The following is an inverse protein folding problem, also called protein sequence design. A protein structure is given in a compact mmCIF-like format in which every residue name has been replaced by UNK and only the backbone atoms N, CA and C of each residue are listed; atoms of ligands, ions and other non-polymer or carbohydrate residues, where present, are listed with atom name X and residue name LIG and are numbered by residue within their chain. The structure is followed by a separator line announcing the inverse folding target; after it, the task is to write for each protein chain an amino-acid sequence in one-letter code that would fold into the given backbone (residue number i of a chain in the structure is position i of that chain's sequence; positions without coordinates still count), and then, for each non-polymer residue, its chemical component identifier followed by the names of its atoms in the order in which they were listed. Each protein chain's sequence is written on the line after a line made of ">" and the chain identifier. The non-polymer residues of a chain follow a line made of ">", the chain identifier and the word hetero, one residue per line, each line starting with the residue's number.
data_IF_637535144819
#
_entry.id   IF_637535144819
#
_cell.length_a   1.000
_cell.length_b   1.000
_cell.length_c   1.000
_cell.angle_alpha   90.00
_cell.angle_beta   90.00
_cell.angle_gamma   90.00
#
_symmetry.space_group_name_H-M   'P 1'
#
loop_
_entity.id
_entity.type
_entity.pdbx_description
1 polymer ?
#
# COMPACT_ATOMS: atom_id res chain seq x y z
N UNK A 1 20.25 -7.77 26.45
CA UNK A 1 20.52 -8.48 25.45
C UNK A 1 20.68 -7.51 24.21
N UNK A 2 21.52 -7.74 23.35
CA UNK A 2 21.77 -6.30 22.20
C UNK A 2 21.03 -7.05 21.24
N UNK A 3 20.05 -6.39 20.68
CA UNK A 3 19.21 -6.05 19.28
C UNK A 3 19.65 -6.53 18.13
N UNK A 4 19.28 -7.10 17.01
CA UNK A 4 19.84 -7.96 15.56
C UNK A 4 19.92 -6.23 15.17
N UNK A 5 21.28 -5.83 15.44
CA UNK A 5 21.85 -4.35 14.90
C UNK A 5 21.90 -4.56 13.67
N UNK A 6 21.11 -3.54 12.58
CA UNK A 6 21.52 -3.32 11.22
C UNK A 6 22.91 -3.79 10.52
N UNK A 7 23.95 -3.39 11.70
CA UNK A 7 25.36 -3.79 11.07
C UNK A 7 25.50 -5.14 11.78
N UNK A 8 25.23 -6.07 12.40
CA UNK A 8 25.28 -7.56 12.34
C UNK A 8 24.21 -7.98 10.96
N UNK A 9 23.64 -7.71 10.74
CA UNK A 9 22.86 -7.80 9.63
C UNK A 9 24.17 -7.80 8.10
N UNK A 10 24.33 -6.71 8.21
CA UNK A 10 24.92 -6.69 6.70
C UNK A 10 26.11 -7.31 7.00
N UNK A 11 27.09 -7.68 8.18
CA UNK A 11 28.31 -8.53 8.05
C UNK A 11 27.88 -9.87 7.63
N UNK A 12 26.93 -9.95 8.18
CA UNK A 12 26.32 -11.52 7.93
C UNK A 12 25.75 -11.83 6.12
N UNK A 13 25.09 -11.13 5.56
CA UNK A 13 24.93 -10.73 4.66
C UNK A 13 25.79 -11.26 3.35
N UNK A 14 27.32 -9.87 3.93
CA UNK A 14 28.38 -10.00 3.29
C UNK A 14 29.02 -11.37 2.95
N UNK A 15 29.34 -12.02 4.20
CA UNK A 15 29.99 -13.61 4.38
C UNK A 15 28.52 -14.27 3.54
N UNK A 16 27.32 -14.21 3.34
CA UNK A 16 26.61 -15.40 3.09
C UNK A 16 26.53 -14.71 1.42
N UNK A 17 27.01 -13.91 1.05
CA UNK A 17 27.24 -13.24 -0.53
C UNK A 17 28.54 -13.60 -0.90
N UNK A 18 29.43 -13.76 -0.06
CA UNK A 18 30.62 -14.32 -0.15
C UNK A 18 30.68 -16.34 -0.54
N UNK A 19 29.87 -16.49 0.13
CA UNK A 19 29.43 -18.04 0.30
C UNK A 19 29.03 -18.64 -0.70
N UNK A 20 28.24 -18.16 -1.07
CA UNK A 20 27.25 -18.69 -2.06
C UNK A 20 27.62 -18.06 -3.26
N UNK A 21 28.12 -16.54 -3.54
CA UNK A 21 28.84 -15.62 -4.88
C UNK A 21 27.53 -15.33 -5.12
N UNK A 22 27.41 -14.11 -5.44
CA UNK A 22 27.05 -12.84 -6.14
C UNK A 22 26.18 -13.79 -7.44
N UNK A 23 26.72 -14.75 -8.03
CA UNK A 23 25.76 -15.75 -9.06
C UNK A 23 24.46 -16.02 -8.71
N UNK A 24 24.94 -17.26 -7.80
CA UNK A 24 23.73 -18.13 -6.75
C UNK A 24 22.64 -16.98 -6.49
N UNK A 25 23.61 -15.79 -5.45
CA UNK A 25 22.00 -14.91 -4.82
C UNK A 25 21.64 -14.06 -5.88
N UNK A 26 21.76 -13.74 -7.05
CA UNK A 26 21.05 -13.19 -8.24
C UNK A 26 19.84 -13.82 -8.54
N UNK A 27 20.43 -15.18 -9.21
CA UNK A 27 19.62 -16.09 -10.05
C UNK A 27 18.27 -16.42 -8.63
N UNK A 28 18.76 -16.87 -7.29
CA UNK A 28 17.55 -17.56 -6.82
C UNK A 28 16.86 -15.91 -6.33
N UNK A 29 17.29 -15.22 -6.08
CA UNK A 29 16.57 -13.53 -4.92
C UNK A 29 16.06 -13.05 -6.29
N UNK A 30 16.87 -13.29 -7.33
CA UNK A 30 15.66 -12.61 -8.82
C UNK A 30 14.08 -12.99 -8.71
N UNK A 31 14.02 -14.75 -8.47
CA UNK A 31 12.76 -15.27 -8.61
C UNK A 31 12.01 -15.18 -7.67
N UNK A 32 12.68 -15.31 -5.96
CA UNK A 32 11.87 -14.71 -4.66
C UNK A 32 11.55 -12.96 -4.68
N UNK A 33 12.17 -12.66 -5.35
CA UNK A 33 12.60 -10.87 -5.27
C UNK A 33 11.03 -10.39 -6.49
N UNK A 34 11.04 -11.70 -7.31
CA UNK A 34 9.69 -10.96 -8.26
C UNK A 34 8.46 -11.23 -7.78
N UNK A 35 8.35 -12.38 -6.96
CA UNK A 35 7.14 -12.81 -6.54
C UNK A 35 6.82 -11.77 -5.38
N UNK A 36 7.35 -11.71 -4.70
CA UNK A 36 7.56 -10.30 -3.04
C UNK A 36 7.09 -9.16 -3.74
N UNK A 37 7.98 -8.86 -5.14
CA UNK A 37 7.80 -7.50 -5.93
C UNK A 37 6.01 -7.42 -6.31
N UNK A 38 5.75 -8.32 -6.84
CA UNK A 38 4.50 -8.82 -7.30
C UNK A 38 3.48 -8.37 -6.21
N UNK A 39 3.77 -9.38 -4.80
CA UNK A 39 2.83 -9.77 -3.49
C UNK A 39 2.54 -8.02 -2.98
N UNK A 40 3.67 -7.35 -3.06
CA UNK A 40 3.79 -5.65 -2.29
C UNK A 40 3.33 -4.84 -3.27
N UNK A 41 3.04 -4.89 -4.88
CA UNK A 41 2.41 -4.37 -5.96
C UNK A 41 0.99 -4.65 -5.47
N UNK A 42 0.62 -5.81 -5.44
CA UNK A 42 -1.07 -6.10 -5.45
C UNK A 42 -1.62 -5.51 -4.01
N UNK A 43 -0.98 -5.19 -3.27
CA UNK A 43 -1.09 -4.60 -1.91
C UNK A 43 -1.29 -3.13 -1.92
N UNK A 44 -0.31 -2.85 -2.13
CA UNK A 44 -0.26 -1.18 -2.43
C UNK A 44 -1.48 -0.78 -3.54
N UNK A 45 -1.84 -1.72 -4.68
CA UNK A 45 -2.90 -1.55 -5.45
C UNK A 45 -4.37 -1.06 -4.71
N UNK A 46 -4.17 -2.54 -3.98
CA UNK A 46 -5.75 -2.70 -2.65
C UNK A 46 -5.72 -1.57 -2.43
N UNK A 47 -4.76 -0.69 -1.63
CA UNK A 47 -4.72 0.34 -0.77
C UNK A 47 -4.83 1.62 -0.91
N UNK A 48 -4.24 2.01 -2.63
CA UNK A 48 -4.50 3.13 -3.19
C UNK A 48 -6.21 2.67 -3.32
N UNK A 49 -6.76 2.07 -3.97
CA UNK A 49 -8.41 2.00 -4.71
C UNK A 49 -8.95 2.20 -3.50
N UNK A 50 -8.77 1.13 -1.88
CA UNK A 50 -9.28 1.78 -1.16
C UNK A 50 -9.45 3.24 -0.59
N UNK A 51 -8.18 3.86 -1.16
CA UNK A 51 -8.47 4.78 -1.00
C UNK A 51 -9.33 5.83 -1.89
N UNK A 52 -8.87 5.95 -2.95
CA UNK A 52 -9.91 6.53 -4.05
C UNK A 52 -11.20 6.25 -4.02
N UNK A 53 -11.86 5.35 -3.81
CA UNK A 53 -13.04 4.91 -3.19
C UNK A 53 -13.64 5.87 -2.02
N UNK A 54 -12.92 6.20 -1.34
CA UNK A 54 -13.39 7.19 -0.31
C UNK A 54 -14.11 8.20 -0.38
N UNK A 55 -12.73 8.95 -1.31
CA UNK A 55 -12.84 10.18 -2.01
C UNK A 55 -13.83 10.40 -3.07
N UNK A 56 -14.22 9.58 -3.49
CA UNK A 56 -15.05 9.49 -4.26
C UNK A 56 -16.55 9.82 -3.77
N UNK A 57 -16.38 8.88 -2.34
CA UNK A 57 -17.61 9.02 -1.84
C UNK A 57 -17.98 10.38 -1.21
N UNK A 58 -16.79 10.91 -0.29
CA UNK A 58 -17.03 11.92 0.12
C UNK A 58 -16.93 13.50 -0.78
N UNK A 59 -16.72 13.42 -2.13
CA UNK A 59 -17.36 14.39 -2.54
C UNK A 59 -18.55 14.05 -3.37
N UNK A 60 -19.45 12.87 -3.26
CA UNK A 60 -20.96 13.21 -4.09
C UNK A 60 -21.61 13.75 -2.51
N UNK A 61 -20.85 13.76 -1.26
CA UNK A 61 -21.96 14.43 -0.30
C UNK A 61 -21.95 15.56 -0.07
N UNK A 62 -20.43 16.35 -0.33
CA UNK A 62 -20.59 17.58 -0.41
C UNK A 62 -21.67 18.56 -1.18
N UNK A 63 -21.42 18.07 -2.48
CA UNK A 63 -22.60 18.57 -3.73
C UNK A 63 -24.20 18.65 -3.36
N UNK A 64 -24.33 18.10 -2.74
CA UNK A 64 -25.70 17.42 -2.36
C UNK A 64 -26.94 18.43 -1.34
N UNK A 65 -25.86 19.15 -0.33
CA UNK A 65 -26.06 19.72 0.39
C UNK A 65 -26.74 21.24 -0.22
N UNK A 66 -25.62 22.12 -1.18
CA UNK A 66 -26.08 23.15 -1.63
C UNK A 66 -26.99 23.40 -2.41
N UNK A 67 -28.21 22.60 -2.38
CA UNK A 67 -29.78 22.92 -2.78
C UNK A 67 -30.57 23.24 -2.06
N UNK A 68 -30.87 24.05 -1.18
CA UNK A 68 -31.55 24.63 -0.53
C UNK A 68 -32.11 25.93 -0.96
N UNK A 69 -33.28 25.55 -1.32
CA UNK A 69 -34.53 26.28 -1.26
C UNK A 69 -35.84 25.61 -1.15
N UNK A 70 -36.40 25.93 0.15
CA UNK A 70 -37.26 26.69 0.91
C UNK A 70 -38.24 27.05 -0.12
N UNK A 71 -39.65 26.18 0.24
CA UNK A 71 -40.94 26.87 -0.78
C UNK A 71 -41.68 25.13 -0.02
N UNK A 72 -42.70 25.61 0.89
CA UNK A 72 -43.91 26.47 0.55
C UNK A 72 -44.98 25.15 0.72
N UNK A 73 -45.07 24.64 1.84
CA UNK A 73 -46.34 24.81 2.45
C UNK A 73 -47.56 24.72 1.09
N UNK A 74 -48.68 23.54 1.68
CA UNK A 74 -49.30 23.05 1.10
C UNK A 74 -49.45 20.83 1.46
N UNK A 75 -50.63 20.64 2.33
CA UNK A 75 -51.93 20.99 2.63
C UNK A 75 -52.41 20.52 3.84
N UNK A 76 -52.57 20.76 4.87
CA UNK A 76 -53.67 19.94 6.18
C UNK A 76 -54.83 20.30 6.26
N UNK A 77 -55.50 20.17 5.28
CA UNK A 77 -57.19 20.55 5.41
C UNK A 77 -57.86 19.27 4.93
#
# INVERSE_FOLDING_TARGET
>A
MGGISIWQLLIIALIVVLLFGTKKLRSLGGDLGGAIKGFKNAMSDEEKKALEDKEAAAQTTQQATEKKPEADKKEQA
#
